data_IF_990621149852
#
_entry.id   IF_990621149852
#
_cell.length_a   1.000
_cell.length_b   1.000
_cell.length_c   1.000
_cell.angle_alpha   90.00
_cell.angle_beta   90.00
_cell.angle_gamma   90.00
#
_symmetry.space_group_name_H-M   'P 1'
#
loop_
_entity.id
_entity.type
_entity.pdbx_description
1 polymer ?
#
# COMPACT_ATOMS: atom_id res chain seq x y z
N UNK A 1 -1.42 -7.71 4.21
CA UNK A 1 -2.43 -7.23 3.46
C UNK A 1 -3.02 -5.30 3.40
N UNK A 2 -2.44 -5.02 2.55
CA UNK A 2 -2.97 -3.72 2.24
C UNK A 2 -3.93 -3.43 1.67
N UNK A 3 -5.11 -3.11 2.10
CA UNK A 3 -6.55 -2.82 1.65
C UNK A 3 -6.99 -0.70 1.37
N UNK A 4 -7.04 -0.09 0.36
CA UNK A 4 -7.79 0.81 0.26
C UNK A 4 -8.74 1.40 -0.60
N UNK A 5 -10.07 2.30 -0.15
CA UNK A 5 -10.56 2.58 -1.63
C UNK A 5 -9.72 3.57 -2.10
N UNK A 6 -10.22 3.65 -3.48
CA UNK A 6 -9.37 4.71 -4.67
C UNK A 6 -10.22 6.34 -4.03
N UNK A 7 -9.43 7.29 -3.81
CA UNK A 7 -9.99 8.67 -3.63
C UNK A 7 -8.88 9.67 -4.44
N UNK A 8 -9.84 10.26 -5.26
CA UNK A 8 -9.08 11.16 -6.08
C UNK A 8 -7.89 10.74 -6.53
N UNK A 9 -7.91 9.62 -6.85
CA UNK A 9 -6.97 8.94 -8.19
C UNK A 9 -5.68 8.28 -7.02
N UNK A 10 -6.14 7.94 -5.86
CA UNK A 10 -4.79 7.70 -5.05
C UNK A 10 -5.23 7.20 -3.55
N UNK A 11 -4.90 6.37 -3.28
CA UNK A 11 -4.80 5.47 -1.82
C UNK A 11 -5.41 7.00 -1.01
N UNK A 12 -6.15 6.79 0.46
CA UNK A 12 -6.71 7.62 1.11
C UNK A 12 -5.96 8.29 2.12
N UNK A 13 -6.34 9.42 2.35
CA UNK A 13 -5.37 10.16 3.97
C UNK A 13 -5.66 9.61 4.90
N UNK A 14 -5.86 8.78 4.85
CA UNK A 14 -6.37 7.75 6.38
C UNK A 14 -5.43 6.77 6.30
N UNK A 15 -5.39 6.29 5.17
CA UNK A 15 -4.46 4.94 5.18
C UNK A 15 -2.84 5.41 5.13
N UNK A 16 -2.54 6.33 4.36
CA UNK A 16 -1.46 7.09 4.18
C UNK A 16 -0.79 7.75 5.53
N UNK A 17 -1.54 8.18 5.94
CA UNK A 17 -1.04 8.64 7.95
C UNK A 17 -0.92 7.21 8.77
N UNK A 18 -2.08 6.29 8.60
CA UNK A 18 -1.12 4.98 9.39
C UNK A 18 -0.28 4.47 8.81
N UNK A 19 0.51 4.27 7.70
CA UNK A 19 1.68 4.12 7.39
C UNK A 19 2.66 4.73 7.43
N UNK A 20 2.56 6.28 7.56
CA UNK A 20 3.57 7.01 7.92
C UNK A 20 3.66 6.88 9.56
N UNK A 21 3.20 6.19 10.41
CA UNK A 21 3.15 6.32 11.56
C UNK A 21 4.28 4.94 11.63
N UNK A 22 4.64 4.20 10.71
CA UNK A 22 5.46 3.11 10.96
C UNK A 22 6.98 3.72 11.20
N UNK A 23 7.94 3.13 11.55
CA UNK A 23 9.02 3.53 11.38
C UNK A 23 9.90 3.20 10.22
N UNK A 24 10.98 4.32 10.15
CA UNK A 24 11.76 3.86 8.59
C UNK A 24 12.78 2.62 8.85
N UNK A 25 12.79 2.84 10.39
CA UNK A 25 14.30 1.92 10.92
C UNK A 25 14.03 1.51 12.12
N UNK A 26 14.14 0.87 13.04
CA UNK A 26 14.05 0.22 14.05
C UNK A 26 14.98 -0.34 14.40
N UNK A 27 16.03 -0.40 15.39
CA UNK A 27 17.58 -1.21 15.43
C UNK A 27 18.29 -1.52 14.53
N UNK A 28 18.23 -0.55 13.70
CA UNK A 28 19.26 -0.41 12.32
C UNK A 28 18.46 -1.58 11.40
N UNK A 29 17.60 -1.76 11.39
CA UNK A 29 16.52 -2.79 10.41
C UNK A 29 15.01 -2.01 10.02
N UNK A 30 15.20 -2.15 8.58
CA UNK A 30 13.35 -1.53 7.96
C UNK A 30 12.84 -2.75 8.85
N UNK A 31 11.33 -2.41 9.38
CA UNK A 31 10.45 -3.57 10.40
C UNK A 31 10.00 -3.91 9.14
N UNK A 32 9.60 -3.56 8.12
CA UNK A 32 9.18 -4.19 7.06
C UNK A 32 9.99 -4.85 5.60
N UNK A 33 11.32 -4.79 5.95
CA UNK A 33 11.79 -5.38 4.87
C UNK A 33 11.79 -7.00 4.66
N UNK A 34 11.81 -7.18 3.36
CA UNK A 34 11.30 -8.53 3.05
C UNK A 34 10.16 -9.13 3.32
N UNK A 35 9.46 -8.72 3.90
CA UNK A 35 8.24 -9.25 4.23
C UNK A 35 7.40 -8.85 2.77
N UNK A 36 6.38 -10.08 2.73
CA UNK A 36 5.21 -10.34 1.66
C UNK A 36 4.11 -9.63 1.92
N UNK A 37 3.45 -9.06 0.85
CA UNK A 37 2.70 -7.92 0.82
C UNK A 37 1.81 -8.51 -0.43
N UNK A 38 0.18 -8.27 -0.31
CA UNK A 38 -1.01 -8.25 -1.02
C UNK A 38 -1.46 -6.68 -0.89
N UNK A 39 -1.84 -6.83 -1.90
CA UNK A 39 -2.77 -4.95 -2.09
C UNK A 39 -3.85 -5.10 -2.84
N UNK A 40 -4.99 -4.51 -1.98
CA UNK A 40 -6.17 -4.46 -2.55
C UNK A 40 -6.78 -3.54 -2.42
N UNK A 41 -7.57 -3.29 -3.89
CA UNK A 41 -8.57 -1.51 -3.52
C UNK A 41 -10.06 -1.95 -3.79
N UNK A 42 -11.01 -0.93 -3.05
CA UNK A 42 -11.92 -0.79 -3.36
C UNK A 42 -12.76 0.25 -4.28
N UNK A 43 -13.42 0.28 -5.48
CA UNK A 43 -14.05 1.42 -6.22
C UNK A 43 -14.91 1.14 -7.08
N UNK A 44 -15.84 2.43 -6.79
CA UNK A 44 -16.96 1.81 -7.73
C UNK A 44 -16.56 2.09 -9.33
N UNK A 45 -15.74 2.33 -9.95
CA UNK A 45 -15.15 2.99 -10.96
C UNK A 45 -14.59 1.40 -11.60
N UNK A 46 -15.07 0.96 -13.28
CA UNK A 46 -14.47 -0.37 -13.70
C UNK A 46 -12.97 -0.14 -14.09
N UNK A 47 -12.51 1.15 -14.14
CA UNK A 47 -11.11 1.18 -14.74
C UNK A 47 -10.22 1.79 -13.41
N UNK A 48 -10.79 2.01 -12.37
CA UNK A 48 -9.50 2.89 -11.31
C UNK A 48 -8.61 1.46 -11.29
N UNK A 49 -7.54 1.55 -11.04
CA UNK A 49 -6.11 1.44 -10.65
C UNK A 49 -5.51 1.88 -10.02
N UNK A 50 -5.63 3.21 -9.64
CA UNK A 50 -4.06 3.82 -9.26
C UNK A 50 -4.60 3.89 -7.48
N UNK A 51 -5.24 3.45 -6.87
CA UNK A 51 -4.84 2.90 -5.63
C UNK A 51 -4.18 2.09 -5.19
N UNK A 52 -4.35 0.70 -6.21
CA UNK A 52 -3.24 -0.45 -6.19
C UNK A 52 -2.11 -0.04 -6.62
N UNK A 53 -1.69 0.60 -7.34
CA UNK A 53 -0.58 1.34 -8.52
C UNK A 53 0.33 1.86 -6.79
N UNK A 54 -0.39 2.74 -6.33
CA UNK A 54 0.23 3.87 -5.22
C UNK A 54 0.26 2.60 -3.81
N UNK A 55 -0.01 1.99 -3.73
CA UNK A 55 0.10 0.67 -2.26
C UNK A 55 0.97 0.14 -2.85
N UNK A 56 1.29 -0.79 -3.93
CA UNK A 56 2.52 -1.34 -4.58
C UNK A 56 3.71 -0.18 -4.59
N UNK A 57 3.73 1.56 -4.95
CA UNK A 57 5.01 1.84 -4.83
C UNK A 57 5.49 1.91 -3.52
N UNK A 58 4.17 2.41 -2.13
CA UNK A 58 4.72 2.22 -1.34
C UNK A 58 5.28 1.23 -0.48
N UNK A 59 4.62 -0.08 -1.26
CA UNK A 59 5.56 -1.52 0.16
C UNK A 59 7.12 -1.51 -1.24
N UNK A 60 7.21 -0.88 -2.30
CA UNK A 60 8.93 -1.34 -2.55
C UNK A 60 9.31 -0.74 -1.75
N UNK A 61 9.06 1.11 -1.53
CA UNK A 61 9.45 1.91 -0.49
C UNK A 61 9.57 1.34 0.71
N UNK A 62 9.04 0.48 1.24
CA UNK A 62 9.26 -0.02 2.47
C UNK A 62 9.91 -1.44 2.42
N UNK A 63 10.47 -1.46 1.25
CA UNK A 63 11.05 -2.92 0.86
C UNK A 63 10.56 -4.14 1.02
N UNK A 64 9.27 -4.13 0.76
CA UNK A 64 8.27 -5.29 0.64
C UNK A 64 8.29 -5.82 -0.42
N UNK A 65 7.84 -7.24 -0.82
CA UNK A 65 7.68 -8.08 -1.87
C UNK A 65 5.97 -7.81 -2.33
N UNK A 66 5.75 -7.59 -2.87
CA UNK A 66 4.43 -7.76 -3.57
C UNK A 66 3.80 -8.57 -4.20
N UNK A 67 3.16 -9.97 -3.28
CA UNK A 67 2.72 -10.94 -4.23
C UNK A 67 1.41 -11.29 -4.95
N UNK A 68 0.73 -9.88 -4.56
CA UNK A 68 -0.51 -10.47 -5.04
C UNK A 68 -1.26 -8.61 -5.10
N UNK A 69 -2.02 -8.70 -6.52
CA UNK A 69 -3.27 -7.47 -6.17
C UNK A 69 -4.26 -7.56 -6.85
N UNK A 70 -5.01 -7.30 -6.05
CA UNK A 70 -6.78 -7.05 -6.07
C UNK A 70 -7.19 -5.47 -6.34
N UNK A 71 -8.07 -5.72 -7.20
CA UNK A 71 -9.16 -4.43 -7.47
C UNK A 71 -10.59 -4.75 -7.33
N UNK A 72 -11.35 -4.63 -6.63
CA UNK A 72 -12.48 -5.03 -6.27
C UNK A 72 -13.50 -4.14 -6.77
#
# INVERSE_FOLDING_TARGET
VWCSPERHGTLTSVFKNQVDWLPLESAGIRPTQGRTLAVMQVCGGSQSFNAVNALRVLGRWMRMVTVYTFRW
#
